data_IF_596317162986
#
_entry.id   IF_596317162986
#
_cell.length_a   1.000
_cell.length_b   1.000
_cell.length_c   1.000
_cell.angle_alpha   90.00
_cell.angle_beta   90.00
_cell.angle_gamma   90.00
#
_symmetry.space_group_name_H-M   'P 1'
#
loop_
_entity.id
_entity.type
_entity.pdbx_description
1 polymer ?
#
# COMPACT_ATOMS: atom_id res chain seq x y z
N UNK A 1 -1.16 19.84 8.30
CA UNK A 1 -0.61 20.89 7.50
C UNK A 1 0.68 21.49 8.22
N UNK A 2 1.61 21.37 7.14
CA UNK A 2 3.07 21.81 7.74
C UNK A 2 3.39 23.17 7.32
N UNK A 3 2.72 23.41 6.09
CA UNK A 3 2.85 24.86 5.26
C UNK A 3 3.25 26.59 6.07
N UNK A 4 1.98 26.73 7.01
CA UNK A 4 2.39 27.84 7.23
C UNK A 4 3.70 27.83 8.64
N UNK A 5 4.55 26.98 8.50
CA UNK A 5 5.84 26.69 9.19
C UNK A 5 6.94 27.27 8.72
N UNK A 6 6.77 26.52 6.85
CA UNK A 6 7.82 26.87 5.99
C UNK A 6 7.39 28.29 5.48
N UNK A 7 5.98 29.08 5.31
CA UNK A 7 6.06 30.34 4.95
C UNK A 7 7.05 31.32 6.05
N UNK A 8 7.24 30.92 7.05
CA UNK A 8 7.43 31.80 7.97
C UNK A 8 9.27 31.49 8.32
N UNK A 9 9.92 30.84 7.48
CA UNK A 9 11.14 31.02 6.62
C UNK A 9 11.59 31.55 5.79
N UNK A 10 12.80 32.35 5.36
CA UNK A 10 13.27 32.88 4.17
C UNK A 10 13.86 31.39 3.35
N UNK A 11 13.77 31.12 3.01
CA UNK A 11 13.99 30.01 2.64
C UNK A 11 12.88 29.29 0.89
N UNK A 12 13.56 28.91 0.30
CA UNK A 12 12.34 28.30 -0.63
C UNK A 12 11.63 26.85 -0.34
N UNK A 13 10.48 26.61 -0.94
CA UNK A 13 10.12 25.20 -0.16
C UNK A 13 9.23 24.40 -1.12
N UNK A 14 9.08 23.35 -1.40
CA UNK A 14 7.88 23.34 -2.27
C UNK A 14 7.46 21.18 -1.37
N UNK A 15 6.41 21.13 -1.55
CA UNK A 15 5.37 19.41 -1.43
C UNK A 15 5.36 18.85 -2.49
N UNK A 16 5.96 18.00 -2.34
CA UNK A 16 5.76 16.78 -3.45
C UNK A 16 4.50 15.59 -2.76
N UNK A 17 3.87 15.53 -4.28
CA UNK A 17 2.74 14.18 -3.41
C UNK A 17 2.94 13.19 -3.81
N UNK A 18 3.80 12.57 -2.80
CA UNK A 18 4.01 10.94 -2.91
C UNK A 18 2.63 10.01 -2.36
N UNK A 19 1.98 10.70 -2.43
CA UNK A 19 0.67 9.65 -2.06
C UNK A 19 -0.33 8.78 -2.84
N UNK A 20 0.44 8.93 -4.00
CA UNK A 20 0.08 8.20 -5.39
C UNK A 20 1.13 8.27 -6.11
N UNK A 21 0.84 6.95 -7.23
CA UNK A 21 1.74 7.28 -8.40
C UNK A 21 2.08 7.93 -9.49
N UNK A 22 0.69 8.32 -10.10
CA UNK A 22 0.44 9.78 -10.44
C UNK A 22 0.85 11.22 -9.69
N UNK A 23 0.41 11.21 -8.33
CA UNK A 23 1.02 12.47 -7.60
C UNK A 23 2.39 12.15 -7.50
N UNK A 24 3.36 11.36 -7.42
CA UNK A 24 4.69 11.20 -7.97
C UNK A 24 4.97 11.95 -9.24
N UNK A 25 4.38 11.42 -10.18
CA UNK A 25 4.96 12.05 -11.81
C UNK A 25 4.56 13.56 -12.09
N UNK A 26 3.16 14.09 -11.08
CA UNK A 26 3.14 15.21 -11.33
C UNK A 26 4.31 15.81 -10.92
N UNK A 27 4.87 15.64 -9.33
CA UNK A 27 5.78 16.38 -8.45
C UNK A 27 7.33 16.35 -9.24
N UNK A 28 7.65 15.14 -10.50
CA UNK A 28 8.42 15.26 -11.17
C UNK A 28 8.69 16.34 -12.10
N UNK A 29 7.13 16.07 -12.75
CA UNK A 29 6.80 17.43 -13.55
C UNK A 29 7.21 19.04 -13.13
N UNK A 30 7.01 19.45 -11.54
CA UNK A 30 6.78 20.38 -11.31
C UNK A 30 8.56 20.49 -11.11
N UNK A 31 9.60 19.14 -10.48
CA UNK A 31 10.71 19.46 -10.31
C UNK A 31 11.53 19.61 -11.65
N UNK A 32 11.07 19.28 -12.85
CA UNK A 32 11.49 19.31 -14.12
C UNK A 32 11.80 20.77 -14.46
N UNK A 33 10.61 21.45 -13.91
CA UNK A 33 10.15 22.99 -14.67
C UNK A 33 11.47 23.71 -13.20
N UNK A 34 11.00 23.43 -11.99
CA UNK A 34 12.10 24.30 -11.06
C UNK A 34 13.44 24.17 -11.47
N UNK A 35 13.62 23.20 -11.89
CA UNK A 35 15.34 22.50 -12.27
C UNK A 35 16.09 22.88 -13.46
N UNK A 36 14.92 23.26 -14.26
CA UNK A 36 15.22 23.15 -16.19
C UNK A 36 15.91 21.99 -16.66
N UNK A 37 14.72 20.52 -16.10
CA UNK A 37 15.00 19.43 -16.79
C UNK A 37 13.61 18.83 -16.88
N UNK A 38 13.07 19.59 -17.65
CA UNK A 38 11.60 19.43 -18.39
C UNK A 38 11.49 18.23 -19.38
N UNK A 39 12.55 18.02 -20.18
CA UNK A 39 12.70 16.93 -21.33
C UNK A 39 13.10 15.45 -20.65
N UNK A 40 13.59 15.67 -19.41
CA UNK A 40 14.02 14.21 -18.53
C UNK A 40 12.85 13.93 -17.89
N UNK A 41 12.20 14.98 -17.21
CA UNK A 41 10.77 14.61 -16.22
C UNK A 41 9.39 14.11 -17.16
N UNK A 42 9.34 14.58 -18.87
CA UNK A 42 8.30 14.08 -19.17
C UNK A 42 8.78 12.99 -20.04
N UNK A 43 10.06 12.56 -20.40
CA UNK A 43 10.35 11.07 -20.40
C UNK A 43 9.81 10.07 -19.45
N UNK A 44 10.03 10.63 -18.14
CA UNK A 44 9.86 9.78 -17.36
C UNK A 44 8.21 9.25 -16.81
N UNK A 45 7.46 10.48 -17.68
CA UNK A 45 6.12 10.44 -17.81
C UNK A 45 5.99 9.56 -18.85
N UNK A 46 5.93 9.63 -19.81
CA UNK A 46 5.73 8.75 -20.95
C UNK A 46 6.29 7.39 -20.99
N UNK A 47 6.97 7.15 -19.80
CA UNK A 47 7.34 5.60 -19.59
C UNK A 47 6.64 5.65 -19.13
N UNK A 48 5.57 5.71 -17.64
CA UNK A 48 4.99 5.81 -16.61
C UNK A 48 3.56 5.24 -17.41
N UNK A 49 3.08 6.42 -18.48
CA UNK A 49 2.13 6.12 -19.12
C UNK A 49 2.02 5.02 -20.43
N UNK A 50 3.31 4.85 -20.86
CA UNK A 50 3.35 3.71 -21.74
C UNK A 50 2.94 2.36 -21.29
N UNK A 51 3.89 2.09 -19.88
CA UNK A 51 3.93 1.22 -18.93
C UNK A 51 2.05 0.93 -18.22
N UNK A 52 1.73 2.33 -17.83
CA UNK A 52 0.15 2.03 -17.39
C UNK A 52 -0.82 1.96 -18.06
N UNK A 53 -0.45 2.51 -19.27
CA UNK A 53 -1.99 2.01 -20.26
C UNK A 53 -1.61 0.64 -21.19
N UNK A 54 -0.30 -0.13 -21.00
CA UNK A 54 -0.27 -1.60 -21.19
C UNK A 54 -0.97 -2.08 -20.00
N UNK A 55 -0.24 -2.13 -18.76
CA UNK A 55 -0.97 -2.88 -17.71
C UNK A 55 -2.83 -2.79 -17.50
N UNK A 56 -3.25 -1.41 -17.50
CA UNK A 56 -4.95 -1.34 -18.19
C UNK A 56 -5.42 -2.07 -19.13
N UNK A 57 -4.77 -1.82 -20.76
CA UNK A 57 -5.31 -3.13 -21.61
C UNK A 57 -5.26 -4.42 -21.14
N UNK A 58 -4.21 -4.99 -20.33
CA UNK A 58 -4.37 -6.54 -20.02
C UNK A 58 -5.35 -6.58 -18.90
N UNK A 59 -5.67 -6.05 -17.93
CA UNK A 59 -7.33 -5.92 -17.36
C UNK A 59 -8.66 -5.37 -18.00
N UNK A 60 -8.58 -4.94 -18.98
CA UNK A 60 -9.94 -4.50 -19.40
C UNK A 60 -10.51 -5.28 -19.57
N UNK A 61 -12.09 -5.30 -19.18
CA UNK A 61 -13.02 -5.76 -19.10
C UNK A 61 -12.94 -7.02 -18.37
N UNK A 62 -12.55 -7.00 -17.34
CA UNK A 62 -12.29 -7.75 -15.89
C UNK A 62 -13.36 -7.27 -15.19
N UNK A 63 -14.23 -7.88 -14.25
CA UNK A 63 -14.93 -7.51 -12.82
C UNK A 63 -14.00 -6.67 -12.06
N UNK A 64 -14.15 -5.38 -11.32
CA UNK A 64 -13.26 -5.11 -10.71
C UNK A 64 -13.76 -5.54 -9.18
N UNK A 65 -12.65 -5.94 -8.68
CA UNK A 65 -12.95 -6.56 -7.46
C UNK A 65 -12.80 -5.67 -5.98
N UNK A 66 -14.02 -5.70 -5.47
CA UNK A 66 -14.18 -4.87 -4.06
C UNK A 66 -12.79 -4.84 -2.95
N UNK A 67 -12.19 -4.14 -3.11
CA UNK A 67 -10.64 -4.07 -2.08
C UNK A 67 -11.64 -3.43 -0.41
N UNK A 68 -11.09 -4.20 0.62
CA UNK A 68 -11.03 -3.62 1.68
C UNK A 68 -9.40 -3.41 2.20
N UNK A 69 -8.73 -2.23 1.89
CA UNK A 69 -7.32 -2.07 2.78
C UNK A 69 -7.18 -1.75 4.13
N UNK A 70 -6.47 -2.30 4.95
CA UNK A 70 -5.92 -2.23 5.94
C UNK A 70 -4.65 -1.29 6.68
N UNK A 71 -4.32 -1.00 6.93
CA UNK A 71 -3.21 0.16 7.36
C UNK A 71 -2.83 -0.35 8.95
N UNK A 72 -2.05 -1.24 9.27
CA UNK A 72 -1.65 -1.46 10.68
C UNK A 72 -0.33 -0.30 10.93
N UNK A 73 -1.31 -0.07 12.46
CA UNK A 73 -0.03 0.24 13.38
C UNK A 73 0.23 0.07 14.48
N UNK A 74 1.28 -0.45 15.48
CA UNK A 74 1.31 -1.23 16.64
C UNK A 74 0.59 -0.88 17.37
N UNK A 75 -0.64 -2.24 17.48
CA UNK A 75 -1.50 -1.67 18.36
C UNK A 75 -2.74 -1.70 18.26
N UNK A 76 -2.93 -1.38 16.81
CA UNK A 76 -4.40 -0.47 16.13
C UNK A 76 -3.79 -0.62 14.54
N UNK A 77 -5.26 -0.62 13.65
CA UNK A 77 -5.57 -0.38 12.37
C UNK A 77 -6.28 0.50 12.24
N UNK A 78 -6.10 1.08 11.23
CA UNK A 78 -7.18 2.10 10.29
C UNK A 78 -7.22 1.99 8.60
N UNK A 79 -8.39 2.45 8.31
CA UNK A 79 -9.10 2.05 6.54
C UNK A 79 -8.41 2.93 5.90
N UNK A 80 -7.46 2.43 5.06
CA UNK A 80 -6.81 3.05 3.94
C UNK A 80 -7.88 3.51 2.97
N UNK A 81 -8.22 4.57 2.47
CA UNK A 81 -9.15 4.87 1.29
C UNK A 81 -7.73 5.31 -0.30
N UNK A 82 -8.55 5.15 -1.36
CA UNK A 82 -7.90 5.47 -2.34
C UNK A 82 -7.23 7.00 -2.69
N UNK A 83 -7.52 7.69 -1.58
CA UNK A 83 -6.75 8.58 -1.57
C UNK A 83 -5.03 8.37 -0.73
N UNK A 84 -4.78 6.97 -0.39
CA UNK A 84 -3.53 6.75 0.37
C UNK A 84 -2.74 6.13 -0.77
N UNK A 85 -1.44 5.72 -0.76
CA UNK A 85 -0.62 5.21 -1.63
C UNK A 85 -1.06 3.93 -1.99
N UNK A 86 -1.39 2.65 -1.21
CA UNK A 86 -1.87 1.65 -1.10
C UNK A 86 -2.98 1.47 -1.68
N UNK A 87 -3.85 2.22 -1.28
CA UNK A 87 -5.21 2.10 -1.93
C UNK A 87 -5.35 2.81 -3.40
N UNK A 88 -4.21 3.98 -3.68
CA UNK A 88 -3.90 4.29 -5.06
C UNK A 88 -3.67 3.63 -5.93
N UNK A 89 -2.94 2.13 -5.38
CA UNK A 89 -2.26 1.35 -5.83
C UNK A 89 -3.38 0.30 -6.35
N UNK A 90 -4.17 0.11 -5.36
CA UNK A 90 -5.61 -0.72 -6.30
C UNK A 90 -6.01 -0.07 -6.97
N UNK A 91 -6.28 1.17 -7.16
CA UNK A 91 -6.95 1.49 -8.61
C UNK A 91 -6.34 1.82 -9.65
N UNK A 92 -4.94 1.57 -9.51
CA UNK A 92 -4.38 1.63 -10.89
C UNK A 92 -4.37 0.04 -10.81
N UNK A 93 -4.26 -0.57 -10.00
CA UNK A 93 -4.24 -2.34 -10.45
C UNK A 93 -5.58 -2.44 -10.77
N UNK A 94 -6.94 -2.33 -10.93
CA UNK A 94 -8.33 -2.15 -11.19
C UNK A 94 -9.21 -2.98 -10.57
N UNK A 95 -8.95 -2.40 -9.02
CA UNK A 95 -9.65 -2.83 -7.73
C UNK A 95 -10.52 -1.64 -7.78
N UNK A 96 -11.33 -1.65 -7.00
CA UNK A 96 -12.50 -0.68 -6.52
C UNK A 96 -12.18 -0.92 -4.85
N UNK A 97 -11.67 0.52 -4.30
CA UNK A 97 -11.35 0.75 -3.11
C UNK A 97 -12.97 0.98 -2.33
N UNK A 98 -13.15 0.03 -1.48
CA UNK A 98 -14.86 -0.15 -0.96
C UNK A 98 -14.99 1.32 -0.55
N UNK A 99 -13.76 2.19 0.42
CA UNK A 99 -14.15 3.63 0.87
C UNK A 99 -13.79 4.71 0.18
N UNK A 100 -13.93 4.30 -1.56
CA UNK A 100 -13.71 5.38 -2.08
C UNK A 100 -14.48 6.61 -2.41
N UNK A 101 -14.23 7.59 -2.55
CA UNK A 101 -15.06 8.96 -2.71
C UNK A 101 -15.17 9.50 -1.60
N UNK A 102 -14.67 9.12 -0.41
CA UNK A 102 -14.52 9.67 1.11
C UNK A 102 -13.95 11.16 0.95
N UNK A 103 -12.89 11.27 0.27
CA UNK A 103 -12.02 12.94 0.67
C UNK A 103 -11.26 12.19 1.42
N UNK A 104 -10.83 11.20 2.28
CA UNK A 104 -10.09 11.40 3.41
C UNK A 104 -8.92 10.16 2.69
N UNK A 105 -7.98 9.98 3.68
CA UNK A 105 -6.95 9.17 2.72
C UNK A 105 -6.77 8.45 4.43
N UNK A 106 -7.13 8.53 5.42
CA UNK A 106 -7.34 7.27 6.18
C UNK A 106 -8.90 7.54 6.83
N UNK A 107 -9.63 6.80 7.20
CA UNK A 107 -10.32 6.51 8.13
C UNK A 107 -10.85 5.61 9.38
N UNK A 108 -11.39 5.72 10.94
CA UNK A 108 -11.30 4.97 11.49
C UNK A 108 -11.89 3.91 11.19
N UNK A 109 -11.73 2.39 12.05
CA UNK A 109 -12.10 1.55 12.04
C UNK A 109 -13.53 1.19 12.81
N UNK A 110 -14.58 0.90 11.72
CA UNK A 110 -15.74 0.14 12.22
C UNK A 110 -16.20 -0.77 11.81
N UNK A 111 -16.07 -2.02 12.13
CA UNK A 111 -16.44 -3.19 11.75
C UNK A 111 -17.66 -4.17 11.52
N UNK A 112 -18.48 -3.14 11.70
CA UNK A 112 -19.82 -3.17 11.28
C UNK A 112 -19.94 -2.29 10.23
N UNK A 113 -19.56 -1.45 9.36
CA UNK A 113 -19.53 -0.79 8.12
C UNK A 113 -18.73 -1.51 7.53
N UNK A 114 -17.45 -1.86 8.00
CA UNK A 114 -16.74 -2.72 7.06
C UNK A 114 -17.53 -3.65 6.18
N UNK A 115 -18.08 -4.61 7.19
CA UNK A 115 -18.98 -5.94 6.46
C UNK A 115 -19.70 -5.53 5.45
N UNK A 116 -20.56 -4.15 5.84
CA UNK A 116 -21.90 -4.01 4.96
C UNK A 116 -21.23 -3.59 3.57
N UNK A 117 -19.80 -3.42 3.45
CA UNK A 117 -19.41 -2.66 2.15
C UNK A 117 -18.89 -4.18 1.33
N UNK A 118 -18.96 -5.26 1.76
CA UNK A 118 -18.69 -7.14 0.75
C UNK A 118 -17.79 -6.94 0.57
N UNK A 119 -16.68 -6.60 0.83
CA UNK A 119 -15.20 -6.59 -0.20
C UNK A 119 -15.01 -8.44 -0.17
N UNK A 120 -14.60 -8.17 -1.86
CA UNK A 120 -13.43 -9.13 -1.85
C UNK A 120 -12.73 -10.00 -1.82
N UNK A 121 -11.96 -8.79 -1.58
CA UNK A 121 -10.48 -9.18 -0.96
C UNK A 121 -10.06 -8.22 0.06
N UNK A 122 -9.42 -8.45 1.30
CA UNK A 122 -8.99 -7.66 2.15
C UNK A 122 -7.10 -7.99 2.07
N UNK A 123 -6.67 -6.63 2.12
CA UNK A 123 -5.47 -6.57 2.06
C UNK A 123 -5.16 -6.03 3.15
N UNK A 124 -3.71 -5.95 3.87
CA UNK A 124 -3.65 -6.09 5.38
C UNK A 124 -1.92 -5.14 5.00
N UNK A 125 -1.71 -4.03 5.12
CA UNK A 125 -0.34 -3.04 5.00
C UNK A 125 -0.09 -2.84 6.34
N UNK A 126 1.38 -2.18 6.70
CA UNK A 126 2.16 -2.04 7.66
C UNK A 126 2.48 -0.55 7.64
N UNK A 127 2.22 0.25 8.36
CA UNK A 127 2.72 1.66 8.55
C UNK A 127 4.47 1.68 8.98
N UNK A 128 4.38 0.91 10.37
CA UNK A 128 6.12 0.65 10.98
C UNK A 128 6.26 -0.56 11.74
N UNK A 129 6.77 -1.04 11.92
CA UNK A 129 6.92 -1.93 12.87
C UNK A 129 6.14 -3.48 12.16
N UNK A 130 6.64 -3.80 10.86
CA UNK A 130 5.64 -4.42 10.10
C UNK A 130 5.70 -5.77 10.96
N UNK A 131 6.94 -6.40 11.69
CA UNK A 131 6.40 -7.61 12.11
C UNK A 131 5.51 -7.56 13.33
N UNK A 132 5.82 -6.92 14.08
CA UNK A 132 4.70 -6.81 15.45
C UNK A 132 3.41 -6.18 14.45
N UNK A 133 3.04 -5.51 13.76
CA UNK A 133 1.39 -5.48 12.56
C UNK A 133 1.00 -7.03 12.20
N UNK A 134 2.10 -7.33 11.36
CA UNK A 134 1.77 -8.60 10.78
C UNK A 134 0.90 -9.69 11.90
N UNK A 135 1.81 -9.79 12.91
CA UNK A 135 1.14 -10.74 14.09
C UNK A 135 -0.05 -10.04 14.97
N UNK A 136 -0.04 -8.99 14.94
CA UNK A 136 -1.22 -8.18 15.57
C UNK A 136 -2.34 -8.26 14.59
N UNK A 137 -2.24 -8.47 13.51
CA UNK A 137 -3.52 -8.73 12.27
C UNK A 137 -3.42 -10.07 12.05
N UNK A 138 -2.56 -10.58 12.38
CA UNK A 138 -3.15 -12.39 12.58
C UNK A 138 -4.17 -13.04 13.58
N UNK A 139 -3.41 -12.21 15.04
CA UNK A 139 -4.22 -12.52 16.01
C UNK A 139 -5.61 -11.82 16.18
N UNK A 140 -5.36 -10.69 15.86
CA UNK A 140 -7.03 -9.94 15.57
C UNK A 140 -8.18 -11.28 14.57
N UNK A 141 -7.45 -11.36 13.37
CA UNK A 141 -8.06 -12.55 12.44
C UNK A 141 -8.81 -13.58 12.89
N UNK A 142 -7.61 -14.26 13.89
CA UNK A 142 -7.89 -15.64 14.63
C UNK A 142 -8.85 -15.71 15.51
N UNK A 143 -8.83 -14.36 16.40
CA UNK A 143 -9.59 -13.93 17.68
C UNK A 143 -10.97 -13.38 17.55
N UNK A 144 -10.89 -12.22 16.71
CA UNK A 144 -12.09 -11.60 16.70
C UNK A 144 -13.18 -12.50 15.93
N UNK A 145 -14.36 -12.73 16.25
CA UNK A 145 -15.58 -13.53 15.64
C UNK A 145 -15.86 -12.46 14.10
N UNK A 146 -15.77 -11.30 14.07
CA UNK A 146 -16.52 -10.54 12.86
C UNK A 146 -15.84 -10.58 12.20
N UNK A 147 -14.35 -10.98 11.82
CA UNK A 147 -13.75 -11.59 10.54
C UNK A 147 -14.38 -12.56 10.16
N UNK A 148 -14.78 -13.85 11.18
CA UNK A 148 -15.44 -15.29 10.25
C UNK A 148 -16.63 -14.83 9.37
N UNK A 149 -17.48 -13.66 9.42
CA UNK A 149 -18.82 -13.40 8.71
C UNK A 149 -17.94 -12.51 7.61
N UNK A 150 -16.97 -12.14 6.51
CA UNK A 150 -16.21 -11.91 5.73
C UNK A 150 -16.23 -12.45 4.46
N UNK A 151 -16.68 -12.39 3.34
CA UNK A 151 -17.10 -13.63 2.22
C UNK A 151 -15.30 -13.79 1.88
N UNK A 152 -14.57 -12.46 1.78
CA UNK A 152 -12.85 -12.51 1.18
C UNK A 152 -12.34 -13.53 2.64
N UNK A 153 -12.80 -13.68 3.90
CA UNK A 153 -12.35 -14.03 5.10
C UNK A 153 -12.24 -15.96 4.67
N UNK A 154 -13.60 -16.31 4.27
CA UNK A 154 -14.33 -17.08 4.33
C UNK A 154 -13.49 -17.84 2.70
N UNK A 155 -13.60 -16.96 1.72
CA UNK A 155 -13.03 -17.30 0.81
C UNK A 155 -11.34 -17.92 0.45
N UNK A 156 -10.88 -17.48 1.89
CA UNK A 156 -9.00 -16.89 1.96
C UNK A 156 -8.62 -15.94 0.83
N UNK A 157 -9.41 -15.15 1.08
CA UNK A 157 -8.57 -13.73 -0.02
C UNK A 157 -8.04 -12.56 1.09
N UNK A 158 -7.49 -13.40 2.14
CA UNK A 158 -6.50 -12.16 3.11
C UNK A 158 -5.28 -12.26 2.96
N UNK A 159 -4.72 -10.86 2.71
CA UNK A 159 -3.36 -10.65 2.12
C UNK A 159 -2.82 -10.11 2.80
N UNK A 160 -1.24 -10.15 3.26
CA UNK A 160 -0.51 -9.72 3.64
C UNK A 160 0.49 -8.91 2.84
N UNK A 161 0.93 -7.35 2.71
CA UNK A 161 1.19 -6.85 2.01
C UNK A 161 3.18 -6.02 2.04
N UNK A 162 3.76 -6.51 1.30
CA UNK A 162 5.47 -6.64 1.43
C UNK A 162 5.69 -4.91 2.28
N UNK A 163 6.26 -4.12 3.22
CA UNK A 163 6.34 -2.91 3.79
C UNK A 163 7.16 -2.24 2.64
N UNK A 164 8.37 -2.72 1.57
CA UNK A 164 8.94 -2.13 0.95
C UNK A 164 8.16 -1.29 -0.10
N UNK A 165 6.89 -2.15 -0.96
CA UNK A 165 6.42 -1.80 -1.99
C UNK A 165 5.19 -1.36 -1.85
N UNK A 166 4.55 -1.91 -0.28
CA UNK A 166 3.21 -1.26 0.53
C UNK A 166 3.14 -0.12 1.31
N UNK A 167 4.43 0.73 1.33
CA UNK A 167 4.70 1.60 2.49
C UNK A 167 3.28 2.82 2.41
N UNK A 168 3.91 4.44 2.90
CA UNK A 168 3.82 5.24 2.73
C UNK A 168 3.34 6.60 1.83
N UNK A 169 4.13 5.94 0.94
CA UNK A 169 4.52 6.83 -0.08
C UNK A 169 4.91 6.42 -1.64
N UNK A 170 4.56 6.84 -2.25
CA UNK A 170 5.23 6.41 -3.92
C UNK A 170 6.51 6.29 -3.99
N UNK A 171 6.60 5.32 -5.09
CA UNK A 171 7.99 4.71 -5.09
C UNK A 171 8.22 4.12 -6.27
N UNK A 172 9.64 4.17 -7.56
CA UNK A 172 9.56 3.73 -8.59
C UNK A 172 9.58 2.13 -8.55
N UNK A 173 9.07 1.83 -7.52
CA UNK A 173 9.00 -0.06 -7.96
C UNK A 173 7.40 -0.04 -7.53
N UNK A 174 6.53 0.94 -8.11
CA UNK A 174 5.07 0.39 -8.14
C UNK A 174 5.04 -0.28 -9.11
N UNK A 175 5.50 -0.87 -10.43
CA UNK A 175 5.49 -2.12 -11.38
C UNK A 175 5.31 -3.33 -10.64
N UNK A 176 6.79 -3.48 -9.50
CA UNK A 176 6.53 -5.03 -8.40
C UNK A 176 5.29 -4.72 -7.94
N UNK A 177 5.27 -3.24 -7.43
CA UNK A 177 3.63 -3.63 -6.47
C UNK A 177 2.43 -4.23 -7.48
N UNK A 178 1.94 -3.40 -8.37
CA UNK A 178 1.21 -4.15 -9.34
C UNK A 178 1.17 -5.76 -9.55
N UNK A 179 2.76 -6.14 -10.13
CA UNK A 179 2.31 -7.53 -10.46
C UNK A 179 2.14 -8.72 -8.87
N UNK A 180 2.86 -7.80 -7.82
CA UNK A 180 2.29 -8.49 -6.84
C UNK A 180 0.92 -8.50 -6.68
N UNK A 181 -0.21 -7.24 -6.62
CA UNK A 181 -1.36 -7.05 -6.57
C UNK A 181 -2.46 -8.22 -7.30
N UNK A 182 -1.93 -8.20 -9.46
CA UNK A 182 -2.38 -8.88 -9.90
C UNK A 182 -3.28 -10.11 -9.81
N UNK A 183 -2.14 -11.14 -8.86
CA UNK A 183 -2.50 -12.52 -8.60
C UNK A 183 -3.45 -12.44 -7.54
N UNK A 184 -3.77 -10.99 -6.71
CA UNK A 184 -4.49 -11.19 -5.21
C UNK A 184 -5.80 -10.75 -5.88
N UNK A 185 -5.96 -9.69 -7.21
CA UNK A 185 -7.43 -9.33 -7.43
C UNK A 185 -7.55 -9.90 -8.29
N UNK A 186 -6.99 -10.48 -9.31
CA UNK A 186 -7.58 -11.52 -10.38
C UNK A 186 -6.75 -12.50 -10.68
N UNK A 187 -7.70 -13.17 -9.74
CA UNK A 187 -6.73 -14.89 -9.35
C UNK A 187 -7.65 -15.80 -11.05
N UNK A 188 -7.04 -15.67 -12.26
CA UNK A 188 -7.65 -16.64 -13.25
C UNK A 188 -7.77 -17.90 -13.24
N UNK A 189 -6.40 -18.54 -12.20
CA UNK A 189 -6.12 -19.92 -11.86
C UNK A 189 -5.56 -20.31 -10.82
N UNK A 190 -5.86 -21.64 -10.32
CA UNK A 190 -5.03 -22.37 -9.31
C UNK A 190 -3.58 -21.84 -8.91
N UNK A 191 -3.00 -21.47 -9.98
CA UNK A 191 -1.51 -21.41 -10.00
C UNK A 191 -1.28 -20.09 -9.15
N UNK A 192 -2.63 -19.18 -9.62
CA UNK A 192 -2.16 -17.60 -9.58
C UNK A 192 -2.87 -17.12 -7.77
N UNK A 193 -3.62 -18.07 -7.58
CA UNK A 193 -4.31 -18.16 -5.88
C UNK A 193 -3.14 -18.52 -5.29
N UNK A 194 -1.95 -19.42 -5.56
CA UNK A 194 -1.01 -20.07 -4.97
C UNK A 194 0.00 -18.78 -5.36
N UNK A 195 0.38 -18.14 -6.29
CA UNK A 195 1.35 -17.02 -6.31
C UNK A 195 0.90 -15.71 -5.12
N UNK A 196 -0.60 -15.64 -5.54
CA UNK A 196 -1.21 -14.39 -4.50
C UNK A 196 -0.68 -14.63 -2.88
N UNK A 197 -0.39 -16.36 -2.35
CA UNK A 197 -0.70 -16.55 -0.95
C UNK A 197 1.26 -16.97 -1.12
N UNK A 198 2.09 -17.28 -1.78
CA UNK A 198 3.03 -17.35 -1.44
C UNK A 198 3.88 -15.43 -1.83
N UNK A 199 3.21 -14.64 -1.64
CA UNK A 199 3.88 -13.29 -2.01
C UNK A 199 3.37 -12.55 -0.56
N UNK A 200 1.89 -13.09 -0.15
CA UNK A 200 1.75 -12.80 1.02
C UNK A 200 2.72 -13.32 1.98
N UNK A 201 2.81 -14.64 2.17
CA UNK A 201 3.68 -15.38 2.97
C UNK A 201 5.29 -14.68 3.02
N UNK A 202 5.74 -14.33 2.10
CA UNK A 202 6.69 -13.59 1.83
C UNK A 202 7.23 -12.51 2.76
N UNK A 203 5.59 -11.38 2.40
CA UNK A 203 5.85 -10.34 3.19
C UNK A 203 5.54 -10.09 4.87
N UNK A 204 5.13 -11.80 5.09
CA UNK A 204 5.18 -12.27 6.67
C UNK A 204 6.30 -12.66 6.91
N UNK A 205 7.52 -12.93 5.98
CA UNK A 205 8.63 -13.55 6.81
C UNK A 205 9.65 -12.22 6.59
N UNK A 206 9.37 -11.53 5.09
CA UNK A 206 10.28 -10.13 5.04
C UNK A 206 10.25 -9.44 6.84
N UNK A 207 8.64 -9.10 6.73
CA UNK A 207 8.82 -9.14 8.54
C UNK A 207 9.95 -9.39 9.46
N UNK A 208 9.21 -10.56 10.17
CA UNK A 208 10.19 -11.40 10.66
C UNK A 208 11.64 -11.06 11.01
N UNK A 209 12.49 -10.89 9.54
CA UNK A 209 13.81 -11.06 9.54
C UNK A 209 14.27 -9.33 9.77
N UNK A 210 13.47 -8.49 9.25
CA UNK A 210 13.92 -6.90 9.73
C UNK A 210 13.89 -6.87 11.05
N UNK A 211 12.95 -7.33 12.22
CA UNK A 211 13.28 -7.34 13.67
C UNK A 211 14.15 -7.98 14.19
N UNK A 212 14.84 -9.12 13.67
CA UNK A 212 15.96 -10.41 13.99
C UNK A 212 17.51 -8.78 13.74
N UNK A 213 17.23 -7.88 12.26
CA UNK A 213 18.23 -7.22 12.31
C UNK A 213 18.33 -6.00 13.17
N UNK A 214 17.39 -5.38 13.86
CA UNK A 214 17.26 -4.39 14.74
C UNK A 214 17.56 -4.81 15.77
N UNK A 215 17.14 -6.11 16.43
CA UNK A 215 17.25 -6.31 17.75
C UNK A 215 19.17 -6.50 17.80
N UNK A 216 19.75 -7.15 16.78
CA UNK A 216 21.44 -7.19 16.77
C UNK A 216 21.86 -5.83 16.98
N UNK A 217 21.31 -5.38 15.78
CA UNK A 217 21.76 -3.37 16.19
C UNK A 217 22.17 -2.92 17.35
N UNK A 218 20.64 -2.97 18.00
CA UNK A 218 20.65 -2.55 19.26
C UNK A 218 21.06 -3.20 20.46
N UNK A 219 21.74 -4.23 20.70
CA UNK A 219 22.52 -5.02 21.54
C UNK A 219 24.15 -4.97 21.14
N UNK A 220 24.66 -4.19 19.38
CA UNK A 220 25.59 -4.36 19.36
C UNK A 220 26.12 -2.78 19.96
N UNK A 221 25.04 -1.72 19.80
CA UNK A 221 25.56 -0.38 20.25
C UNK A 221 25.00 -0.37 21.60
N UNK A 222 24.30 -1.16 22.37
CA UNK A 222 24.34 -1.41 23.59
C UNK A 222 26.28 -1.76 24.22
N UNK A 223 26.82 -2.39 23.79
CA UNK A 223 27.88 -3.50 24.17
C UNK A 223 29.06 -2.87 23.76
N UNK A 224 28.57 -1.63 22.72
CA UNK A 224 29.88 -0.46 22.26
C UNK A 224 29.55 0.78 23.60
N UNK A 225 28.83 1.27 24.20
CA UNK A 225 28.61 2.55 24.98
C UNK A 225 28.95 1.62 26.40
N UNK A 226 29.53 1.17 27.05
CA UNK A 226 30.18 0.53 28.18
C UNK A 226 31.17 0.46 28.68
#
# INVERSE_FOLDING_TARGET
>A
DQQPKYEAIDTDWAFLNLRSVPGMYRSIQELGEIFDRKEEAQKMVDEFTEFYDEYRDNNAGKEKPKVLVLMGLPGSYIIATENSYVGSLVELAGGENVYAGTGQEFLTVNTEDMKTKEPDVILRAAHALPDQVVEMFKEDFETNDIWKHFDAVKEDRVYDLTYELFGMSATFRYPEALEVLQPMLYPESKEDQKKAKKNSEKATRAAKDSEATEKTDEETLKETTK
#
